data_IF_275397242734
#
_entry.id   IF_275397242734
#
_cell.length_a   1.000
_cell.length_b   1.000
_cell.length_c   1.000
_cell.angle_alpha   90.00
_cell.angle_beta   90.00
_cell.angle_gamma   90.00
#
_symmetry.space_group_name_H-M   'P 1'
#
loop_
_entity.id
_entity.type
_entity.pdbx_description
1 polymer ?
#
# COMPACT_ATOMS: atom_id res chain seq x y z
N UNK A 1 14.89 -5.72 44.99
CA UNK A 1 14.54 -7.05 44.62
C UNK A 1 12.87 -8.07 45.17
N UNK A 2 12.56 -8.33 43.90
CA UNK A 2 11.10 -9.40 43.90
C UNK A 2 10.82 -9.65 42.45
N UNK A 3 11.38 -10.87 42.25
CA UNK A 3 11.20 -11.16 40.54
C UNK A 3 9.20 -11.55 40.45
N UNK A 4 8.88 -11.01 39.38
CA UNK A 4 7.81 -12.02 38.77
C UNK A 4 8.59 -11.87 37.49
N UNK A 5 8.73 -13.03 36.79
CA UNK A 5 9.16 -13.15 34.90
C UNK A 5 7.34 -14.06 34.71
N UNK A 6 6.96 -13.30 33.62
CA UNK A 6 6.16 -13.65 32.61
C UNK A 6 6.37 -13.29 31.15
N UNK A 7 7.56 -14.44 30.75
CA UNK A 7 7.62 -14.67 29.43
C UNK A 7 6.50 -14.89 29.04
N UNK A 8 5.74 -13.85 27.73
CA UNK A 8 4.62 -14.69 27.10
C UNK A 8 3.57 -13.77 27.22
N UNK A 9 3.58 -11.98 26.69
CA UNK A 9 3.07 -11.16 26.18
C UNK A 9 3.78 -10.55 25.32
N UNK A 10 4.26 -11.19 24.01
CA UNK A 10 4.54 -10.32 22.62
C UNK A 10 4.02 -9.36 22.31
N UNK A 11 4.29 -7.93 22.73
CA UNK A 11 3.76 -6.86 22.50
C UNK A 11 2.89 -6.74 21.06
N UNK A 12 1.52 -6.90 21.66
CA UNK A 12 0.59 -7.07 20.50
C UNK A 12 0.01 -5.73 19.61
N UNK A 13 0.57 -4.59 20.48
CA UNK A 13 1.17 -3.16 19.79
C UNK A 13 2.02 -2.80 18.77
N UNK A 14 3.23 -4.01 19.19
CA UNK A 14 4.61 -3.73 18.14
C UNK A 14 4.44 -4.70 17.27
N UNK A 15 3.79 -5.51 17.61
CA UNK A 15 2.91 -6.29 15.73
C UNK A 15 1.62 -5.96 14.86
N UNK A 16 1.05 -5.37 15.34
CA UNK A 16 -0.03 -3.87 14.23
C UNK A 16 0.80 -3.09 13.51
N UNK A 17 2.25 -2.69 13.84
CA UNK A 17 2.64 -1.51 13.29
C UNK A 17 3.19 -2.30 12.19
N UNK A 18 3.18 -3.39 11.57
CA UNK A 18 4.00 -3.48 10.54
C UNK A 18 3.75 -4.10 9.17
N UNK A 19 2.81 -3.61 8.62
CA UNK A 19 2.08 -3.66 7.74
C UNK A 19 1.53 -2.11 6.96
N UNK A 20 2.06 -1.43 5.62
CA UNK A 20 1.74 -0.49 5.31
C UNK A 20 -0.11 -0.44 5.10
N UNK A 21 -0.92 0.00 5.04
CA UNK A 21 -2.28 -0.33 4.64
C UNK A 21 -2.53 -0.20 2.77
N UNK A 22 -3.30 -0.72 2.39
CA UNK A 22 -3.91 -0.58 1.03
C UNK A 22 -3.70 1.01 0.71
N UNK A 23 -4.07 1.77 1.24
CA UNK A 23 -3.92 3.46 1.24
C UNK A 23 -2.85 4.15 1.13
N UNK A 24 -1.91 3.65 2.37
CA UNK A 24 -0.71 4.31 2.27
C UNK A 24 -0.01 3.51 1.00
N UNK A 25 0.06 2.41 0.32
CA UNK A 25 0.66 1.69 -0.29
C UNK A 25 -0.04 2.75 -1.85
N UNK A 26 -1.07 3.15 -2.10
CA UNK A 26 -1.36 3.58 -3.15
C UNK A 26 -1.03 5.15 -3.16
N UNK A 27 -0.99 5.88 -2.08
CA UNK A 27 -0.24 7.01 -1.96
C UNK A 27 0.89 7.19 -2.28
N UNK A 28 1.98 6.26 -1.77
CA UNK A 28 2.91 6.41 -2.20
C UNK A 28 3.38 6.01 -3.54
N UNK A 29 2.53 4.95 -4.08
CA UNK A 29 2.68 4.18 -5.79
C UNK A 29 2.58 5.62 -6.40
N UNK A 30 1.42 7.00 -5.93
CA UNK A 30 1.11 7.78 -6.99
C UNK A 30 2.02 8.74 -6.68
N UNK A 31 2.75 9.34 -5.56
CA UNK A 31 3.57 9.80 -5.15
C UNK A 31 5.04 9.87 -6.02
N UNK A 32 5.31 8.22 -5.87
CA UNK A 32 6.56 8.00 -6.46
C UNK A 32 6.57 8.05 -7.93
N UNK A 33 5.49 7.81 -8.35
CA UNK A 33 5.17 7.17 -10.58
C UNK A 33 4.61 8.67 -10.35
N UNK A 34 5.06 10.09 -10.52
CA UNK A 34 4.59 11.19 -10.64
C UNK A 34 4.53 11.38 -12.33
N UNK A 35 5.27 10.67 -12.96
CA UNK A 35 5.54 10.61 -14.56
C UNK A 35 4.27 10.02 -14.93
N UNK A 36 4.19 8.48 -14.65
CA UNK A 36 2.82 7.20 -14.99
C UNK A 36 1.62 8.24 -14.46
N UNK A 37 1.68 8.77 -13.69
CA UNK A 37 0.46 9.35 -13.28
C UNK A 37 -0.19 10.45 -14.18
N UNK A 38 0.50 11.06 -14.68
CA UNK A 38 1.00 12.37 -15.92
C UNK A 38 0.59 11.68 -17.08
N UNK A 39 1.29 10.52 -17.33
CA UNK A 39 0.71 9.73 -18.74
C UNK A 39 -0.60 9.64 -18.52
N UNK A 40 -1.00 9.23 -17.63
CA UNK A 40 -2.84 8.14 -17.42
C UNK A 40 -3.20 9.76 -17.93
N UNK A 41 -3.25 10.81 -17.23
CA UNK A 41 -4.22 11.97 -17.23
C UNK A 41 -3.84 12.81 -18.53
N UNK A 42 -2.40 12.53 -19.27
CA UNK A 42 -3.05 13.14 -20.82
C UNK A 42 -3.44 11.37 -21.60
N UNK A 43 -4.38 10.90 -20.88
CA UNK A 43 -5.07 9.32 -21.91
C UNK A 43 -4.52 8.32 -22.01
N UNK A 44 -3.24 8.34 -21.78
CA UNK A 44 -2.69 6.61 -21.50
C UNK A 44 -3.50 5.33 -20.45
N UNK A 45 -4.27 5.02 -20.97
CA UNK A 45 -4.92 3.73 -19.99
C UNK A 45 -3.62 2.34 -19.41
N UNK A 46 -2.65 2.31 -20.44
CA UNK A 46 -2.10 1.33 -19.95
C UNK A 46 -0.88 1.88 -19.06
N UNK A 47 -1.13 3.39 -18.63
CA UNK A 47 -0.27 3.77 -17.33
C UNK A 47 -0.95 3.53 -16.28
N UNK A 48 -2.40 3.06 -15.68
CA UNK A 48 -3.15 2.86 -14.80
C UNK A 48 -2.80 1.53 -14.59
N UNK A 49 -2.99 0.82 -15.81
CA UNK A 49 -2.77 -0.75 -15.18
C UNK A 49 -0.83 -1.01 -14.54
N UNK A 50 0.16 -0.13 -14.87
CA UNK A 50 1.39 -0.27 -14.22
C UNK A 50 1.51 0.54 -12.91
N UNK A 51 0.46 1.44 -12.42
CA UNK A 51 0.21 2.22 -11.23
C UNK A 51 -0.51 1.08 -10.13
N UNK A 52 -1.73 0.35 -10.66
CA UNK A 52 -1.63 -1.07 -10.13
C UNK A 52 -1.17 -2.30 -9.83
N UNK A 53 -0.04 -2.21 -10.65
CA UNK A 53 0.96 -3.14 -10.75
C UNK A 53 1.72 -3.13 -9.80
N UNK A 54 2.50 -1.89 -9.55
CA UNK A 54 3.40 -1.33 -8.51
C UNK A 54 2.89 -1.49 -7.07
N UNK A 55 0.81 -1.13 -6.93
CA UNK A 55 0.35 -1.64 -5.91
C UNK A 55 0.58 -2.95 -5.87
N UNK A 56 0.50 -3.89 -6.25
CA UNK A 56 0.17 -5.20 -6.15
C UNK A 56 1.72 -5.49 -5.64
N UNK A 57 2.70 -5.19 -6.69
CA UNK A 57 4.18 -5.15 -5.93
C UNK A 57 4.35 -5.35 -4.32
N UNK A 58 4.43 -4.18 -3.78
CA UNK A 58 4.22 -3.13 -2.88
C UNK A 58 3.49 -3.83 -1.49
N UNK A 59 2.12 -4.68 -1.93
CA UNK A 59 1.42 -5.20 -1.10
C UNK A 59 2.06 -7.05 -1.21
N UNK A 60 2.96 -7.29 -1.94
CA UNK A 60 3.44 -8.70 -2.03
C UNK A 60 2.42 -9.48 -2.76
N UNK A 61 1.52 -9.05 -3.32
CA UNK A 61 0.73 -10.03 -4.45
C UNK A 61 -0.82 -9.72 -3.54
N UNK A 62 -1.15 -9.43 -2.27
CA UNK A 62 -2.09 -9.35 -1.35
C UNK A 62 -3.58 -9.05 -1.41
N UNK A 63 -3.59 -7.54 -2.27
CA UNK A 63 -4.72 -6.87 -2.70
C UNK A 63 -5.25 -7.20 -4.01
N UNK A 64 -6.39 -6.69 -3.82
CA UNK A 64 -7.44 -6.46 -4.60
C UNK A 64 -6.78 -5.98 -5.86
N UNK A 65 -7.11 -6.16 -7.44
CA UNK A 65 -6.63 -5.01 -8.35
C UNK A 65 -7.83 -4.20 -8.69
N UNK A 66 -8.94 -5.09 -8.57
CA UNK A 66 -9.89 -3.85 -8.61
C UNK A 66 -10.21 -3.05 -7.57
N UNK A 67 -10.13 -3.16 -6.34
CA UNK A 67 -10.38 -2.32 -5.70
C UNK A 67 -8.76 -1.42 -5.63
N UNK A 68 -7.72 -1.81 -5.84
CA UNK A 68 -7.16 -0.80 -6.62
C UNK A 68 -7.10 0.51 -7.02
N UNK A 69 -7.43 0.00 -8.27
CA UNK A 69 -8.10 0.53 -9.22
C UNK A 69 -9.10 1.69 -9.08
N UNK A 70 -10.11 1.18 -8.47
CA UNK A 70 -10.93 2.34 -7.82
C UNK A 70 -10.46 3.27 -7.15
N UNK A 71 -9.69 3.09 -6.17
CA UNK A 71 -8.92 3.96 -4.70
C UNK A 71 -8.13 4.70 -5.61
N UNK A 72 -7.31 4.16 -7.07
CA UNK A 72 -6.57 5.49 -7.86
C UNK A 72 -7.26 6.10 -8.41
N UNK A 73 -8.28 5.98 -8.94
CA UNK A 73 -9.43 6.97 -9.82
C UNK A 73 -9.77 7.99 -8.58
N UNK A 74 -10.31 7.62 -7.59
CA UNK A 74 -10.74 8.19 -6.47
C UNK A 74 -10.02 9.53 -5.26
N UNK A 75 -8.67 9.12 -6.42
CA UNK A 75 -7.70 10.21 -5.72
C UNK A 75 -6.86 11.21 -6.72
N UNK A 76 -7.94 10.91 -7.98
CA UNK A 76 -7.32 11.71 -9.28
C UNK A 76 -7.98 12.84 -9.62
#
# INVERSE_FOLDING_TARGET
>A
MKKLKKDGYLDYEKILIRQKSLNELVRETIDDNTKTLLDYRAGNRDSLDKLIDEVMKKSGGRADPKKIRDMIINKL
#
